data_IF_175670933657
#
_entry.id   IF_175670933657
#
_cell.length_a   1.000
_cell.length_b   1.000
_cell.length_c   1.000
_cell.angle_alpha   90.00
_cell.angle_beta   90.00
_cell.angle_gamma   90.00
#
_symmetry.space_group_name_H-M   'P 1'
#
loop_
_entity.id
_entity.type
_entity.pdbx_description
1 polymer ?
#
# COMPACT_ATOMS: atom_id res chain seq x y z
N UNK A 1 11.57 9.42 40.85
CA UNK A 1 10.60 9.92 39.93
C UNK A 1 11.60 10.22 38.27
N UNK A 2 11.58 9.19 37.47
CA UNK A 2 12.02 9.04 35.95
C UNK A 2 12.09 10.13 34.94
N UNK A 3 12.48 10.82 34.48
CA UNK A 3 12.16 11.97 33.73
C UNK A 3 11.14 11.15 32.43
N UNK A 4 9.78 11.12 31.70
CA UNK A 4 9.37 11.06 31.28
C UNK A 4 9.95 11.31 29.65
N UNK A 5 10.09 10.08 28.83
CA UNK A 5 10.34 10.92 27.27
C UNK A 5 9.50 11.17 26.74
N UNK A 6 9.21 12.19 26.52
CA UNK A 6 8.55 12.97 25.25
C UNK A 6 8.38 12.24 24.25
N UNK A 7 7.31 11.97 23.38
CA UNK A 7 7.39 11.04 21.83
C UNK A 7 7.33 12.50 20.88
N UNK A 8 8.41 11.91 20.34
CA UNK A 8 8.77 13.06 19.72
C UNK A 8 7.48 13.01 18.16
N UNK A 9 7.24 14.35 18.01
CA UNK A 9 6.36 14.13 16.93
C UNK A 9 7.03 14.29 16.18
N UNK A 10 6.72 13.83 14.97
CA UNK A 10 7.08 13.71 13.36
C UNK A 10 6.92 14.81 13.22
N UNK A 11 8.67 15.78 12.52
CA UNK A 11 8.81 16.33 11.87
C UNK A 11 7.99 16.82 10.61
N UNK A 12 8.40 17.93 9.75
CA UNK A 12 7.78 17.93 8.21
C UNK A 12 8.44 17.23 7.57
N UNK A 13 10.30 17.04 7.71
CA UNK A 13 10.56 16.40 7.30
C UNK A 13 10.63 15.11 6.84
N UNK A 14 9.85 14.33 7.44
CA UNK A 14 10.37 12.86 7.72
C UNK A 14 8.76 12.41 6.53
N UNK A 15 8.35 13.31 6.16
CA UNK A 15 7.02 12.96 5.07
C UNK A 15 7.45 12.26 3.82
N UNK A 16 7.06 11.05 3.34
CA UNK A 16 7.34 10.55 1.93
C UNK A 16 6.54 11.51 0.86
N UNK A 17 7.19 12.48 0.15
CA UNK A 17 6.73 13.43 -0.64
C UNK A 17 6.14 11.92 -1.91
N UNK A 18 5.10 12.36 -2.07
CA UNK A 18 4.02 11.17 -3.13
C UNK A 18 4.17 11.88 -4.32
N UNK A 19 5.36 11.97 -5.46
CA UNK A 19 5.25 12.17 -6.53
C UNK A 19 3.97 12.60 -7.15
N UNK A 20 3.31 11.43 -7.34
CA UNK A 20 2.03 11.93 -8.10
C UNK A 20 0.69 12.87 -7.40
N UNK A 21 1.14 13.62 -6.25
CA UNK A 21 0.52 14.62 -5.73
C UNK A 21 1.62 15.25 -5.42
N UNK A 22 3.01 15.38 -5.65
CA UNK A 22 3.54 17.22 -5.47
C UNK A 22 3.73 17.46 -7.47
N UNK A 23 4.07 16.45 -7.82
CA UNK A 23 4.63 16.91 -9.17
C UNK A 23 3.70 16.20 -9.87
N UNK A 24 2.28 16.39 -10.18
CA UNK A 24 1.35 15.24 -10.73
C UNK A 24 1.73 15.55 -12.39
N UNK A 25 2.26 16.11 -13.12
CA UNK A 25 2.73 16.20 -14.29
C UNK A 25 3.72 15.71 -14.75
N UNK A 26 4.80 14.91 -13.95
CA UNK A 26 6.21 14.81 -13.72
C UNK A 26 6.04 13.37 -14.98
N UNK A 27 6.94 12.82 -15.39
CA UNK A 27 7.06 11.62 -16.18
C UNK A 27 7.07 10.37 -15.04
N UNK A 28 7.36 10.38 -13.90
CA UNK A 28 7.10 9.17 -12.75
C UNK A 28 5.81 9.61 -12.72
N UNK A 29 4.90 10.38 -12.42
CA UNK A 29 3.62 10.65 -12.14
C UNK A 29 3.01 9.99 -13.46
N UNK A 30 3.15 9.71 -14.84
CA UNK A 30 2.80 9.34 -15.95
C UNK A 30 3.01 7.35 -15.58
N UNK A 31 4.20 7.35 -14.88
CA UNK A 31 4.38 5.92 -14.86
C UNK A 31 3.45 4.96 -13.51
N UNK A 32 3.41 5.82 -12.89
CA UNK A 32 1.82 5.50 -12.06
C UNK A 32 0.31 5.76 -12.87
N UNK A 33 0.29 6.20 -13.44
CA UNK A 33 -1.10 5.71 -14.54
C UNK A 33 -1.39 5.18 -14.96
N UNK A 34 -0.10 5.03 -16.27
CA UNK A 34 0.30 3.66 -16.80
C UNK A 34 0.20 2.23 -15.75
N UNK A 35 0.88 2.57 -14.47
CA UNK A 35 0.08 1.03 -13.35
C UNK A 35 -1.22 1.03 -13.27
N UNK A 36 -1.89 2.47 -12.96
CA UNK A 36 -3.01 2.08 -12.60
C UNK A 36 -4.07 1.70 -13.90
N UNK A 37 -3.65 2.08 -14.62
CA UNK A 37 -3.91 1.56 -15.84
C UNK A 37 -4.19 -0.12 -16.21
N UNK A 38 -2.92 -0.67 -16.48
CA UNK A 38 -2.48 -1.96 -16.89
C UNK A 38 -3.03 -2.62 -15.39
N UNK A 39 -3.33 -2.13 -14.06
CA UNK A 39 -4.10 -3.18 -13.09
C UNK A 39 -5.78 -3.06 -13.62
N UNK A 40 -6.08 -2.20 -14.00
CA UNK A 40 -7.59 -1.77 -14.83
C UNK A 40 -7.60 -2.91 -15.86
N UNK A 41 -6.54 -2.87 -16.83
CA UNK A 41 -6.59 -4.22 -17.82
C UNK A 41 -6.63 -5.70 -17.49
N UNK A 42 -5.92 -5.66 -16.31
CA UNK A 42 -6.11 -6.91 -16.31
C UNK A 42 -7.00 -7.65 -15.33
N UNK A 43 -8.28 -7.21 -15.82
CA UNK A 43 -9.14 -6.99 -14.92
C UNK A 43 -10.59 -7.43 -15.75
N UNK A 44 -9.84 -8.06 -16.91
CA UNK A 44 -10.60 -8.17 -18.67
C UNK A 44 -12.10 -8.77 -18.02
N UNK A 45 -12.88 -9.72 -16.85
CA UNK A 45 -13.93 -10.56 -16.13
C UNK A 45 -14.09 -10.14 -14.93
N UNK A 46 -13.40 -9.41 -14.87
CA UNK A 46 -13.72 -9.43 -12.71
C UNK A 46 -13.29 -8.40 -12.00
N UNK A 47 -14.27 -7.36 -11.67
CA UNK A 47 -13.65 -5.91 -11.09
C UNK A 47 -12.78 -5.69 -9.92
N UNK A 48 -11.26 -5.52 -10.10
CA UNK A 48 -10.48 -5.20 -9.02
C UNK A 48 -10.77 -4.34 -8.06
N UNK A 49 -11.29 -4.75 -6.91
CA UNK A 49 -11.49 -3.56 -6.05
C UNK A 49 -10.78 -3.15 -4.85
N UNK A 50 -9.63 -4.67 -4.55
CA UNK A 50 -8.74 -4.78 -3.34
C UNK A 50 -7.86 -5.09 -3.92
N UNK A 51 -6.70 -4.69 -3.77
CA UNK A 51 -5.32 -4.58 -4.64
C UNK A 51 -4.77 -4.59 -3.12
N UNK A 52 -3.50 -5.39 -3.16
CA UNK A 52 -2.10 -5.51 -1.98
C UNK A 52 -0.75 -5.03 -3.02
N UNK A 53 -0.08 -4.27 -2.39
CA UNK A 53 1.50 -3.90 -2.36
C UNK A 53 2.23 -4.51 -1.41
N UNK A 54 3.00 -5.54 -2.19
CA UNK A 54 3.86 -6.04 -1.24
C UNK A 54 5.64 -5.86 -2.15
N UNK A 55 6.58 -6.30 -1.66
CA UNK A 55 8.16 -6.85 -2.07
C UNK A 55 8.60 -8.01 -1.63
N UNK A 56 9.60 -7.98 -2.46
CA UNK A 56 10.36 -9.60 -1.77
C UNK A 56 11.04 -8.99 -0.69
N UNK A 57 11.78 -7.87 -0.68
CA UNK A 57 12.98 -7.89 0.63
C UNK A 57 12.14 -6.09 1.31
N UNK A 58 12.64 -5.99 2.51
CA UNK A 58 12.43 -4.10 2.58
C UNK A 58 13.09 -3.48 2.34
N UNK A 59 12.25 -2.25 2.45
CA UNK A 59 13.51 -0.74 1.62
C UNK A 59 12.70 -0.72 0.08
N UNK A 60 12.36 -2.06 -0.24
CA UNK A 60 12.36 -1.63 -2.05
C UNK A 60 10.89 -0.90 -2.15
N UNK A 61 10.62 -0.08 -1.50
CA UNK A 61 9.24 1.11 -1.93
C UNK A 61 8.08 0.51 -2.09
N UNK A 62 7.77 -0.48 -1.69
CA UNK A 62 6.22 -0.95 -1.16
C UNK A 62 5.17 -0.08 -0.91
N UNK A 63 5.71 0.62 0.22
CA UNK A 63 4.81 1.63 0.99
C UNK A 63 4.72 3.04 0.04
N UNK A 64 5.36 3.79 -0.56
CA UNK A 64 5.79 4.64 -1.51
C UNK A 64 5.04 4.28 -2.97
N UNK A 65 4.82 2.90 -2.96
CA UNK A 65 4.15 2.64 -4.45
C UNK A 65 2.97 2.54 -4.32
N UNK A 66 2.31 2.13 -3.39
CA UNK A 66 1.14 2.34 -2.36
C UNK A 66 0.48 3.16 -2.68
N UNK A 67 1.18 4.67 -1.67
CA UNK A 67 0.91 5.87 -1.67
C UNK A 67 0.34 6.39 -2.81
N UNK A 68 1.08 6.68 -4.19
CA UNK A 68 0.94 6.97 -4.98
C UNK A 68 0.28 6.41 -5.68
N UNK A 69 -0.03 4.81 -6.05
CA UNK A 69 -1.23 4.74 -6.71
C UNK A 69 -2.39 4.72 -6.18
N UNK A 70 -2.55 5.26 -4.78
CA UNK A 70 -4.18 5.34 -3.78
C UNK A 70 -4.30 6.93 -4.47
N UNK A 71 -3.28 7.67 -4.62
CA UNK A 71 -3.43 8.85 -5.47
C UNK A 71 -3.53 9.29 -6.66
N UNK A 72 -3.08 8.24 -7.70
CA UNK A 72 -3.91 8.40 -9.57
C UNK A 72 -5.05 7.47 -9.24
N UNK A 73 -5.33 6.91 -8.48
CA UNK A 73 -6.72 6.34 -8.93
C UNK A 73 -7.73 7.28 -8.03
N UNK A 74 -7.50 7.79 -7.18
CA UNK A 74 -8.26 9.17 -6.49
C UNK A 74 -8.40 10.14 -7.42
N UNK A 75 -7.61 10.29 -8.35
CA UNK A 75 -7.44 11.49 -9.24
C UNK A 75 -8.66 10.95 -10.24
N UNK A 76 -8.87 10.08 -10.20
CA UNK A 76 -10.27 9.59 -11.41
C UNK A 76 -11.34 9.12 -10.55
N UNK A 77 -11.35 10.44 -9.40
CA UNK A 77 -12.97 10.20 -8.83
C UNK A 77 -13.02 8.98 -8.26
N UNK A 78 -12.49 8.04 -8.04
CA UNK A 78 -12.29 6.81 -7.35
C UNK A 78 -12.38 7.28 -6.11
N UNK A 79 -13.13 6.90 -4.98
CA UNK A 79 -13.01 6.49 -3.53
C UNK A 79 -12.29 5.84 -3.11
N UNK A 80 -11.05 5.83 -2.37
CA UNK A 80 -9.83 5.07 -2.50
C UNK A 80 -9.91 5.00 -0.74
N UNK A 81 -9.70 3.72 -0.52
CA UNK A 81 -9.10 3.63 0.61
C UNK A 81 -7.91 2.99 0.78
N UNK A 82 -6.35 4.13 1.22
CA UNK A 82 -5.55 3.19 1.75
C UNK A 82 -5.10 2.89 3.03
N UNK A 83 -4.81 1.39 3.26
CA UNK A 83 -4.92 0.88 4.73
C UNK A 83 -3.32 0.32 4.48
N UNK A 84 -2.89 0.69 5.98
CA UNK A 84 -1.39 -0.03 6.54
C UNK A 84 -1.78 -0.92 6.94
N UNK A 85 -1.33 -2.22 6.45
CA UNK A 85 -1.63 -3.48 6.84
C UNK A 85 0.22 -3.67 7.57
N UNK A 86 1.12 -3.04 7.24
CA UNK A 86 2.61 -3.24 7.88
C UNK A 86 2.63 -3.01 9.29
N UNK A 87 1.40 -4.03 9.91
CA UNK A 87 1.54 -3.99 11.05
C UNK A 87 3.03 -4.32 11.92
N UNK A 88 4.20 -4.39 11.34
CA UNK A 88 5.38 -4.46 12.60
C UNK A 88 6.07 -3.06 11.99
N UNK A 89 6.08 -2.38 10.69
CA UNK A 89 7.13 -0.94 10.56
C UNK A 89 6.10 -0.23 9.84
N UNK A 90 4.56 0.18 10.39
CA UNK A 90 3.69 1.13 9.89
C UNK A 90 4.11 2.19 9.74
N UNK A 91 4.24 2.63 8.17
CA UNK A 91 4.71 4.01 7.96
C UNK A 91 3.84 4.75 7.05
N UNK A 92 2.37 4.25 6.84
CA UNK A 92 1.15 5.65 6.23
C UNK A 92 0.78 6.94 7.41
N UNK A 93 0.92 6.58 8.65
CA UNK A 93 0.63 7.73 9.12
C UNK A 93 2.00 8.90 9.69
N UNK A 94 2.84 8.48 9.17
CA UNK A 94 3.91 9.47 8.97
C UNK A 94 3.92 10.25 7.30
N UNK A 95 3.68 8.97 6.60
CA UNK A 95 3.42 9.84 4.56
C UNK A 95 2.10 10.99 5.16
N UNK A 96 1.30 10.43 5.37
CA UNK A 96 0.17 11.39 5.39
C UNK A 96 -0.46 12.38 6.92
N UNK A 97 1.07 12.48 7.71
CA UNK A 97 0.79 13.67 8.83
C UNK A 97 -0.53 13.04 9.81
N UNK A 98 -1.16 11.65 10.17
CA UNK A 98 -1.94 11.05 10.59
C UNK A 98 -1.46 10.70 12.44
N UNK A 99 -2.21 10.96 13.20
CA UNK A 99 -2.18 9.74 14.58
C UNK A 99 -2.13 8.18 13.94
N UNK A 100 -1.50 7.60 14.81
CA UNK A 100 -1.76 6.01 14.81
C UNK A 100 -2.10 5.52 16.03
N UNK A 101 -3.18 6.59 16.62
CA UNK A 101 -3.48 5.58 18.31
C UNK A 101 -4.52 4.82 17.83
N UNK A 102 -5.66 5.16 16.45
CA UNK A 102 -6.71 4.19 15.97
C UNK A 102 -6.42 3.61 14.53
N UNK A 103 -6.58 2.58 14.18
CA UNK A 103 -6.45 2.15 12.98
C UNK A 103 -6.63 0.81 12.40
N UNK A 104 -6.27 0.19 11.89
CA UNK A 104 -6.92 -1.50 11.32
C UNK A 104 -6.63 -2.01 12.39
N UNK A 105 -5.18 -2.03 13.63
CA UNK A 105 -5.86 -3.15 14.51
C UNK A 105 -6.93 -3.00 15.89
N UNK A 106 -7.25 -1.55 15.78
CA UNK A 106 -8.13 -1.37 16.91
C UNK A 106 -9.59 -1.54 16.35
N UNK A 107 -9.99 -1.32 14.97
CA UNK A 107 -10.76 -1.97 14.04
C UNK A 107 -11.18 -3.13 14.13
N UNK A 108 -10.24 -4.11 14.18
CA UNK A 108 -10.32 -5.61 13.75
C UNK A 108 -10.16 -5.91 15.04
N UNK A 109 -9.91 -5.43 16.32
CA UNK A 109 -10.42 -5.72 17.62
C UNK A 109 -11.57 -4.98 18.30
N UNK A 110 -12.37 -4.28 17.36
CA UNK A 110 -13.19 -4.07 17.75
C UNK A 110 -13.87 -3.13 19.00
N UNK A 111 -12.63 -2.12 19.02
CA UNK A 111 -12.53 -0.87 19.91
C UNK A 111 -12.71 0.43 19.79
N UNK A 112 -12.68 0.63 18.20
CA UNK A 112 -13.55 1.38 17.55
C UNK A 112 -13.98 1.11 15.73
N UNK A 113 -14.87 2.04 15.75
CA UNK A 113 -15.74 1.64 14.33
C UNK A 113 -14.59 2.09 13.07
N UNK A 114 -15.21 1.12 11.89
CA UNK A 114 -14.46 1.92 10.43
C UNK A 114 -14.74 3.32 10.41
N UNK A 115 -15.46 3.24 10.63
CA UNK A 115 -15.47 5.07 10.39
C UNK A 115 -15.20 6.03 10.90
N UNK A 116 -14.77 5.95 12.11
CA UNK A 116 -14.11 6.26 12.68
C UNK A 116 -12.71 6.20 12.99
N UNK A 117 -12.07 5.25 12.41
CA UNK A 117 -10.54 4.95 12.63
C UNK A 117 -10.06 5.62 10.71
N UNK A 118 -11.16 5.41 10.04
CA UNK A 118 -10.26 6.16 8.63
C UNK A 118 -10.50 7.83 8.43
N UNK A 119 -9.25 8.29 8.16
CA UNK A 119 -8.93 9.49 8.18
C UNK A 119 -8.98 9.37 6.44
N UNK A 120 -9.73 11.08 6.53
CA UNK A 120 -9.46 11.63 5.06
C UNK A 120 -7.92 12.13 5.05
N UNK A 121 -7.49 12.74 3.92
CA UNK A 121 -6.69 13.23 3.06
C UNK A 121 -6.26 14.46 2.89
N UNK A 122 -5.55 14.99 2.60
CA UNK A 122 -5.22 16.40 1.57
C UNK A 122 -5.64 16.17 -0.19
N UNK A 123 -5.87 14.93 -0.20
CA UNK A 123 -6.19 14.56 -1.78
C UNK A 123 -7.25 14.35 -1.61
N UNK A 124 -8.26 14.65 -2.76
CA UNK A 124 -9.40 14.51 -2.63
C UNK A 124 -9.67 13.24 -3.01
N UNK A 125 -10.84 12.42 -2.34
CA UNK A 125 -11.34 10.80 -2.91
C UNK A 125 -10.20 10.29 -2.20
N UNK A 126 -9.62 10.19 -1.45
CA UNK A 126 -8.37 9.47 -0.58
C UNK A 126 -8.43 9.43 0.94
N UNK A 127 -9.12 8.31 1.25
CA UNK A 127 -8.83 8.09 2.77
C UNK A 127 -7.79 7.24 3.55
N UNK A 128 -7.38 7.38 4.73
CA UNK A 128 -6.06 6.59 5.13
C UNK A 128 -7.18 5.96 6.13
N UNK A 129 -6.37 4.31 6.44
CA UNK A 129 -6.60 3.81 7.54
C UNK A 129 -5.30 3.43 8.46
N UNK A 130 -4.66 4.17 8.64
CA UNK A 130 -3.21 3.74 9.56
C UNK A 130 -3.22 2.46 10.35
N UNK A 131 -2.13 1.85 10.76
CA UNK A 131 -1.81 0.61 11.38
C UNK A 131 -2.86 0.41 12.58
N UNK A 132 -2.91 1.21 13.53
CA UNK A 132 -2.88 1.49 14.86
C UNK A 132 -1.80 0.75 15.53
N UNK A 133 -2.06 0.50 17.14
CA UNK A 133 -0.75 0.16 17.72
C UNK A 133 -0.06 -1.58 17.13
N UNK A 134 0.80 -1.60 17.62
CA UNK A 134 1.55 -2.64 17.09
C UNK A 134 0.44 -3.68 17.73
N UNK A 135 0.29 -4.98 17.41
CA UNK A 135 -0.37 -6.30 18.01
C UNK A 135 0.51 -6.88 18.01
N UNK A 136 0.53 -7.75 19.14
CA UNK A 136 1.07 -9.30 19.52
C UNK A 136 1.42 -10.06 18.18
N UNK A 137 0.38 -10.47 17.54
CA UNK A 137 0.00 -11.44 16.68
C UNK A 137 -0.61 -11.02 15.40
N UNK A 138 -0.20 -10.35 14.47
CA UNK A 138 -0.61 -9.45 13.19
C UNK A 138 -1.11 -10.79 12.10
N UNK A 139 -0.05 -11.47 12.18
CA UNK A 139 -0.40 -12.95 10.53
C UNK A 139 -2.23 -13.23 11.53
N UNK A 140 -2.30 -13.17 12.55
CA UNK A 140 -3.86 -14.17 12.92
C UNK A 140 -5.06 -12.98 12.97
N UNK A 141 -4.52 -11.82 13.26
CA UNK A 141 -5.46 -10.49 13.10
C UNK A 141 -5.73 -10.55 11.52
N UNK A 142 -4.71 -10.21 10.88
CA UNK A 142 -5.04 -10.59 9.12
C UNK A 142 -6.04 -11.79 8.47
N UNK A 143 -5.51 -13.13 9.31
CA UNK A 143 -6.80 -14.16 8.90
C UNK A 143 -7.99 -14.19 9.54
N UNK A 144 -8.33 -13.57 9.84
CA UNK A 144 -9.42 -13.50 11.27
C UNK A 144 -10.85 -13.14 10.73
N UNK A 145 -11.74 -13.64 11.14
CA UNK A 145 -13.35 -13.30 10.84
C UNK A 145 -13.68 -11.52 10.89
N UNK A 146 -12.91 -10.58 11.92
CA UNK A 146 -12.59 -9.04 11.81
C UNK A 146 -12.26 -8.61 10.50
N UNK A 147 -10.97 -9.12 10.08
CA UNK A 147 -10.82 -8.76 8.61
C UNK A 147 -11.83 -8.96 7.72
N UNK A 148 -12.41 -10.07 7.79
CA UNK A 148 -13.49 -10.31 6.44
C UNK A 148 -14.58 -9.44 6.77
N UNK A 149 -14.95 -9.08 7.82
CA UNK A 149 -16.56 -8.07 7.85
C UNK A 149 -15.88 -6.48 7.73
N UNK A 150 -14.22 -6.19 8.02
CA UNK A 150 -13.84 -5.05 7.86
C UNK A 150 -13.65 -4.61 6.59
N UNK A 151 -13.42 -5.98 5.38
CA UNK A 151 -13.26 -5.86 4.16
C UNK A 151 -14.40 -5.85 3.42
N UNK A 152 -15.48 -6.12 3.99
CA UNK A 152 -16.72 -6.43 3.40
C UNK A 152 -17.28 -4.82 3.37
N UNK A 153 -17.60 -3.97 4.49
CA UNK A 153 -17.91 -2.59 5.30
C UNK A 153 -16.99 -1.81 4.30
N UNK A 154 -15.53 -2.02 3.90
CA UNK A 154 -14.60 -1.31 3.04
C UNK A 154 -15.60 -1.40 1.86
N UNK A 155 -15.56 -2.56 0.93
CA UNK A 155 -16.04 -2.82 -0.29
C UNK A 155 -17.60 -2.27 -0.31
N UNK A 156 -18.29 -1.91 0.30
CA UNK A 156 -19.61 -1.35 0.17
C UNK A 156 -19.33 0.07 0.24
N UNK A 157 -18.33 0.73 0.89
CA UNK A 157 -17.66 2.28 1.31
C UNK A 157 -16.90 2.52 0.26
N UNK A 158 -16.14 2.35 -0.72
CA UNK A 158 -14.58 2.85 -1.36
C UNK A 158 -15.24 1.70 -2.90
N UNK A 159 -14.49 2.53 -3.73
CA UNK A 159 -14.34 2.02 -5.22
C UNK A 159 -12.86 0.93 -5.41
N UNK A 160 -12.00 1.11 -4.46
CA UNK A 160 -10.74 1.06 -4.69
C UNK A 160 -10.02 0.95 -2.86
N UNK A 161 -9.27 0.28 -2.87
CA UNK A 161 -9.07 -0.62 -1.60
C UNK A 161 -7.77 -0.67 -1.74
N UNK A 162 -6.52 -0.14 -1.06
CA UNK A 162 -5.24 -0.51 -1.59
C UNK A 162 -4.40 -1.09 0.36
N UNK A 163 -4.23 -1.80 0.03
CA UNK A 163 -3.39 -2.47 1.27
C UNK A 163 -1.33 -2.07 0.91
N UNK A 164 -0.70 -1.56 1.57
CA UNK A 164 0.43 -1.28 1.73
C UNK A 164 0.92 -2.47 2.96
N UNK A 165 1.45 -3.62 2.95
CA UNK A 165 1.86 -4.79 3.09
C UNK A 165 3.19 -5.30 3.73
N UNK A 166 3.80 -5.94 4.57
CA UNK A 166 5.08 -6.20 5.10
C UNK A 166 5.40 -6.58 3.66
N UNK A 167 7.02 -7.13 3.70
CA UNK A 167 7.93 -8.03 2.36
C UNK A 167 7.15 -9.51 2.55
N UNK A 168 7.07 -9.86 1.61
CA UNK A 168 6.37 -11.32 1.43
C UNK A 168 7.22 -12.58 2.09
N UNK A 169 8.69 -12.14 1.62
CA UNK A 169 9.89 -12.78 2.08
C UNK A 169 10.02 -13.28 3.58
N UNK A 170 9.38 -11.89 4.07
CA UNK A 170 9.96 -12.00 5.60
C UNK A 170 9.19 -12.05 6.92
N UNK A 171 7.46 -12.14 6.58
CA UNK A 171 6.55 -12.39 7.22
C UNK A 171 5.62 -13.24 6.59
N UNK A 172 4.68 -14.00 7.05
CA UNK A 172 3.29 -14.81 6.59
C UNK A 172 2.58 -13.29 6.41
N UNK A 173 2.21 -12.21 7.12
CA UNK A 173 0.80 -11.32 7.07
C UNK A 173 0.17 -10.90 5.70
N UNK A 174 1.07 -10.82 4.64
CA UNK A 174 1.26 -10.65 3.54
C UNK A 174 0.69 -11.71 2.80
N UNK A 175 1.11 -13.17 2.93
CA UNK A 175 0.55 -14.26 2.53
C UNK A 175 -1.31 -14.32 2.62
N UNK A 176 -1.09 -14.00 3.75
CA UNK A 176 -2.44 -14.10 4.55
C UNK A 176 -3.78 -13.56 4.22
N UNK A 177 -3.14 -11.88 3.79
CA UNK A 177 -3.99 -10.97 3.02
C UNK A 177 -3.72 -10.94 1.65
N UNK A 178 -3.00 -11.77 1.00
CA UNK A 178 -2.95 -12.08 -0.72
C UNK A 178 -4.38 -12.82 -0.94
N UNK A 179 -4.65 -13.93 0.18
CA UNK A 179 -5.98 -14.39 -0.28
C UNK A 179 -7.34 -13.82 -0.43
N UNK A 180 -6.99 -12.67 0.32
CA UNK A 180 -8.42 -11.73 0.73
C UNK A 180 -8.26 -10.92 -0.52
N UNK A 181 -7.57 -10.26 -1.39
CA UNK A 181 -7.21 -9.34 -2.45
C UNK A 181 -7.48 -9.58 -3.71
N UNK A 182 -7.91 -8.80 -4.40
CA UNK A 182 -8.51 -9.50 -5.65
C UNK A 182 -7.17 -9.35 -6.92
N UNK A 183 -6.33 -8.72 -6.02
CA UNK A 183 -4.92 -8.88 -6.48
C UNK A 183 -3.85 -8.26 -6.06
N UNK A 184 -2.69 -8.71 -6.35
CA UNK A 184 -1.21 -8.27 -6.09
C UNK A 184 -0.32 -7.49 -6.75
N UNK A 185 0.00 -6.49 -6.38
CA UNK A 185 1.48 -6.08 -7.10
C UNK A 185 2.81 -6.41 -6.25
N UNK A 186 3.46 -6.51 -6.86
CA UNK A 186 5.23 -7.13 -6.35
C UNK A 186 6.03 -6.12 -6.55
N UNK A 187 6.14 -5.14 -6.03
CA UNK A 187 7.46 -4.17 -6.04
C UNK A 187 8.67 -4.97 -5.47
N UNK A 188 10.00 -4.38 -6.88
CA UNK A 188 11.28 -4.94 -6.82
C UNK A 188 12.44 -3.94 -7.16
N UNK A 189 13.15 -4.21 -6.31
CA UNK A 189 13.91 -2.94 -6.39
C UNK A 189 15.12 -3.21 -7.89
N UNK A 190 14.80 -2.05 -8.45
CA UNK A 190 15.85 -2.35 -9.55
C UNK A 190 17.48 -2.26 -9.85
N UNK A 191 18.20 -3.59 -9.86
CA UNK A 191 19.74 -3.74 -9.49
C UNK A 191 20.17 -4.07 -8.36
N UNK A 192 19.11 -5.01 -7.58
CA UNK A 192 19.18 -4.55 -6.07
C UNK A 192 18.53 -6.39 -5.43
N UNK A 193 17.63 -6.41 -5.56
CA UNK A 193 16.71 -7.76 -5.76
C UNK A 193 17.16 -8.45 -6.46
N UNK A 194 17.35 -9.33 -6.29
CA UNK A 194 18.05 -11.02 -6.88
C UNK A 194 16.88 -11.43 -7.29
N UNK A 195 17.15 -11.93 -8.93
CA UNK A 195 15.93 -12.82 -9.65
C UNK A 195 15.35 -14.18 -8.77
N UNK A 196 16.34 -14.51 -7.93
CA UNK A 196 15.47 -15.61 -6.96
C UNK A 196 14.75 -15.25 -6.01
N UNK A 197 14.84 -14.22 -5.18
CA UNK A 197 14.35 -13.96 -4.43
C UNK A 197 12.93 -13.15 -4.93
N UNK A 198 12.75 -12.45 -6.28
CA UNK A 198 11.80 -12.06 -6.86
C UNK A 198 10.95 -13.03 -7.09
N UNK A 199 11.71 -14.22 -7.70
CA UNK A 199 10.82 -15.52 -8.06
C UNK A 199 10.28 -16.02 -6.99
N UNK A 200 10.63 -16.39 -6.42
CA UNK A 200 10.26 -17.27 -4.38
C UNK A 200 9.20 -15.71 -3.90
N UNK A 201 9.20 -14.47 -4.18
CA UNK A 201 8.36 -13.63 -4.12
C UNK A 201 7.02 -14.72 -4.72
N UNK A 202 6.95 -14.22 -5.87
CA UNK A 202 5.81 -15.14 -6.78
C UNK A 202 5.37 -15.99 -6.34
N UNK A 203 5.83 -16.85 -6.00
CA UNK A 203 5.84 -18.61 -5.58
C UNK A 203 5.06 -18.65 -4.48
N UNK A 204 5.08 -17.56 -3.58
CA UNK A 204 4.97 -17.12 -2.25
C UNK A 204 3.32 -16.91 -2.67
N UNK A 205 3.37 -15.62 -3.18
CA UNK A 205 1.76 -15.14 -3.38
C UNK A 205 0.98 -16.14 -4.29
N UNK A 206 1.29 -16.99 -5.14
CA UNK A 206 0.79 -18.09 -5.60
C UNK A 206 -0.13 -19.11 -5.07
N UNK A 207 1.42 -19.96 -4.09
CA UNK A 207 1.06 -20.56 -2.81
C UNK A 207 -0.19 -20.12 -2.33
N UNK A 208 -0.18 -18.66 -1.65
CA UNK A 208 -1.16 -18.16 -0.70
C UNK A 208 -2.65 -18.40 -1.41
N UNK A 209 -2.43 -18.76 -2.78
CA UNK A 209 -3.92 -18.50 -3.78
C UNK A 209 -3.99 -17.18 -4.27
N UNK A 210 -3.13 -15.89 -4.28
CA UNK A 210 -2.93 -14.74 -4.24
C UNK A 210 -2.95 -14.54 -5.99
N UNK A 211 -3.54 -13.58 -6.16
CA UNK A 211 -3.40 -13.34 -8.21
C UNK A 211 -2.38 -12.38 -7.74
N UNK A 212 -1.36 -12.86 -8.73
CA UNK A 212 -0.47 -11.70 -9.28
C UNK A 212 -1.16 -10.93 -10.43
N UNK A 213 -0.99 -9.53 -10.31
CA UNK A 213 -1.50 -8.87 -11.23
C UNK A 213 -0.25 -8.38 -11.74
N UNK A 214 1.07 -7.95 -11.34
CA UNK A 214 1.76 -7.70 -12.24
C UNK A 214 3.18 -7.53 -11.13
N UNK A 215 4.37 -6.76 -11.43
CA UNK A 215 5.07 -6.07 -10.80
C UNK A 215 5.54 -4.96 -11.33
N UNK A 216 6.33 -3.97 -10.26
CA UNK A 216 6.72 -2.85 -10.32
C UNK A 216 7.94 -2.49 -9.98
N UNK A 217 8.86 -2.42 -10.96
CA UNK A 217 10.42 -1.84 -11.02
C UNK A 217 10.69 -0.44 -10.54
N UNK A 218 10.92 -0.92 -9.34
CA UNK A 218 11.30 0.35 -8.70
C UNK A 218 12.96 0.65 -8.55
N UNK A 219 13.30 1.79 -8.28
CA UNK A 219 14.68 2.54 -8.55
C UNK A 219 15.26 2.72 -9.65
N UNK A 220 14.55 2.19 -10.73
CA UNK A 220 15.06 2.11 -11.90
C UNK A 220 15.81 3.46 -12.36
N UNK A 221 17.35 3.15 -12.90
CA UNK A 221 18.16 4.49 -13.15
C UNK A 221 17.62 4.74 -14.46
N UNK A 222 17.29 6.69 -14.48
CA UNK A 222 16.79 6.49 -15.74
C UNK A 222 18.33 6.82 -16.74
N UNK A 223 18.21 6.39 -17.92
CA UNK A 223 18.74 6.62 -19.03
C UNK A 223 18.60 8.10 -19.54
N UNK A 224 19.29 8.57 -20.70
CA UNK A 224 18.93 9.12 -21.61
C UNK A 224 18.43 8.93 -22.81
N UNK A 225 17.85 7.82 -23.05
CA UNK A 225 16.81 7.98 -23.73
C UNK A 225 15.47 7.95 -23.49
N UNK A 226 15.37 7.50 -22.19
CA UNK A 226 14.42 7.35 -21.42
C UNK A 226 13.66 8.80 -20.88
N UNK A 227 14.94 9.62 -20.81
CA UNK A 227 14.28 11.16 -20.99
C UNK A 227 13.90 11.51 -22.48
N UNK A 228 14.29 11.42 -23.35
CA UNK A 228 13.92 11.91 -24.68
C UNK A 228 12.35 11.34 -25.18
N UNK A 229 12.13 9.61 -24.77
CA UNK A 229 10.62 9.86 -24.76
C UNK A 229 9.86 10.25 -24.15
N UNK A 230 9.94 10.90 -22.56
CA UNK A 230 9.12 11.71 -21.83
C UNK A 230 9.02 13.17 -22.26
N UNK A 231 10.32 13.68 -22.68
CA UNK A 231 9.86 14.82 -23.20
C UNK A 231 10.02 15.04 -25.13
N UNK A 232 9.45 14.00 -25.36
CA UNK A 232 9.55 13.89 -26.65
C UNK A 232 8.40 14.03 -27.30
N UNK A 233 8.09 15.51 -27.55
CA UNK A 233 6.55 16.51 -28.78
C UNK A 233 5.13 16.42 -27.16
#
# INVERSE_FOLDING_TARGET
MGPKKKANKPTAENRRKLVTSIDPKSPISEQYRTIRTNIQFSAVDDDVQVIMVTSAGPMEGKSTTAGNLAVVFAQQEKKVLLVDADLRKPTMHYTFNQTNTFGLTTVLAGQVPMNEAVNPTDVFNLSVLTSGPIPPNPAELMGSKSMNRFLKEAKESYDIIIFDTPPILAVTDAQVLANLCDGSVLVVYSGKTEMEEAAKAKELLTSAKGKLLGAVLNHKKLESSDYYYYYGK
#
